data_IF_162308102591
#
_entry.id   IF_162308102591
#
_cell.length_a   1.000
_cell.length_b   1.000
_cell.length_c   1.000
_cell.angle_alpha   90.00
_cell.angle_beta   90.00
_cell.angle_gamma   90.00
#
_symmetry.space_group_name_H-M   'P 1'
#
loop_
_entity.id
_entity.type
_entity.pdbx_description
1 polymer ?
#
# COMPACT_ATOMS: atom_id res chain seq x y z
N UNK A 1 -4.43 -66.46 -65.63
CA UNK A 1 -4.80 -65.02 -64.66
C UNK A 1 -4.52 -65.29 -63.43
N UNK A 2 -3.08 -64.80 -62.96
CA UNK A 2 -2.38 -64.38 -62.03
C UNK A 2 -2.68 -63.31 -61.00
N UNK A 3 -3.26 -63.20 -60.38
CA UNK A 3 -3.69 -62.03 -59.14
C UNK A 3 -2.01 -61.78 -58.86
N UNK A 4 -1.03 -61.00 -58.66
CA UNK A 4 -0.60 -60.35 -57.14
C UNK A 4 -1.24 -59.71 -56.59
N UNK A 5 -0.80 -60.46 -55.22
CA UNK A 5 -1.24 -59.51 -54.21
C UNK A 5 0.13 -59.49 -53.52
N UNK A 6 0.15 -57.58 -53.10
CA UNK A 6 1.42 -57.20 -52.78
C UNK A 6 1.04 -57.08 -51.50
N UNK A 7 1.62 -57.65 -50.42
CA UNK A 7 1.67 -57.59 -48.88
C UNK A 7 2.20 -56.26 -48.63
N UNK A 8 1.59 -55.50 -47.94
CA UNK A 8 2.16 -54.10 -47.36
C UNK A 8 2.86 -54.20 -46.16
N UNK A 9 4.11 -54.84 -45.58
CA UNK A 9 4.51 -53.98 -44.26
C UNK A 9 4.21 -53.12 -43.41
N UNK A 10 3.90 -53.64 -42.30
CA UNK A 10 3.67 -52.37 -41.36
C UNK A 10 5.03 -52.15 -40.73
N UNK A 11 4.67 -50.61 -40.97
CA UNK A 11 6.01 -49.45 -40.14
C UNK A 11 5.65 -49.75 -38.88
N UNK A 12 7.06 -50.35 -37.92
CA UNK A 12 7.28 -50.27 -37.26
C UNK A 12 7.11 -49.00 -36.66
N UNK A 13 6.17 -48.36 -35.64
CA UNK A 13 6.68 -47.09 -34.90
C UNK A 13 7.55 -47.21 -33.70
N UNK A 14 8.52 -46.49 -34.13
CA UNK A 14 9.52 -46.61 -32.68
C UNK A 14 9.44 -45.64 -31.60
N UNK A 15 8.10 -46.19 -30.91
CA UNK A 15 7.79 -45.29 -29.36
C UNK A 15 9.77 -45.19 -28.52
N UNK A 16 9.79 -43.87 -28.87
CA UNK A 16 11.22 -43.11 -28.11
C UNK A 16 10.25 -43.60 -26.27
N UNK A 17 11.42 -44.03 -25.23
CA UNK A 17 10.61 -43.82 -24.01
C UNK A 17 10.65 -42.59 -23.17
N UNK A 18 9.54 -42.38 -23.29
CA UNK A 18 9.12 -40.61 -22.17
C UNK A 18 9.41 -41.31 -21.17
N UNK A 19 10.80 -40.56 -20.53
CA UNK A 19 11.40 -40.52 -19.09
C UNK A 19 10.22 -40.18 -18.41
N UNK A 20 9.52 -40.82 -17.73
CA UNK A 20 8.20 -40.32 -16.72
C UNK A 20 9.00 -39.43 -15.56
N UNK A 21 9.90 -38.86 -15.01
CA UNK A 21 9.99 -38.45 -13.76
C UNK A 21 9.26 -38.74 -12.91
N UNK A 22 9.53 -39.50 -11.96
CA UNK A 22 8.11 -40.30 -10.44
C UNK A 22 7.62 -38.63 -10.05
N UNK A 23 6.29 -38.83 -10.57
CA UNK A 23 4.88 -37.87 -10.49
C UNK A 23 5.20 -37.28 -8.84
N UNK A 24 5.80 -38.15 -7.98
CA UNK A 24 5.91 -37.93 -6.30
C UNK A 24 6.83 -37.06 -6.06
N UNK A 25 7.93 -37.43 -6.29
CA UNK A 25 8.82 -36.66 -6.31
C UNK A 25 9.10 -35.02 -6.57
N UNK A 26 8.26 -35.02 -8.02
CA UNK A 26 8.01 -33.68 -8.56
C UNK A 26 6.88 -33.22 -7.29
N UNK A 27 5.54 -33.57 -7.50
CA UNK A 27 4.68 -32.63 -6.64
C UNK A 27 6.11 -32.61 -5.21
N UNK A 28 6.68 -32.88 -4.45
CA UNK A 28 6.85 -33.31 -3.27
C UNK A 28 8.07 -31.90 -2.99
N UNK A 29 8.77 -32.20 -3.82
CA UNK A 29 10.12 -30.62 -4.43
C UNK A 29 8.79 -30.02 -4.72
N UNK A 30 8.02 -29.78 -5.52
CA UNK A 30 7.04 -28.14 -6.17
C UNK A 30 6.15 -27.88 -4.44
N UNK A 31 5.74 -28.71 -3.52
CA UNK A 31 5.38 -28.08 -2.03
C UNK A 31 5.97 -27.68 -1.34
N UNK A 32 6.93 -28.23 -0.89
CA UNK A 32 8.43 -27.39 -0.26
C UNK A 32 8.61 -26.39 -1.09
N UNK A 33 8.94 -26.25 -2.14
CA UNK A 33 9.50 -24.86 -2.93
C UNK A 33 9.00 -23.86 -2.68
N UNK A 34 7.72 -24.22 -2.72
CA UNK A 34 6.71 -23.36 -3.52
C UNK A 34 6.05 -22.87 -1.81
N UNK A 35 6.50 -23.08 -0.67
CA UNK A 35 5.70 -23.14 0.92
C UNK A 35 7.33 -22.06 0.97
N UNK A 36 8.23 -22.69 1.04
CA UNK A 36 9.64 -21.73 1.20
C UNK A 36 9.17 -20.60 0.50
N UNK A 37 9.02 -20.60 -0.72
CA UNK A 37 8.59 -19.46 -1.81
C UNK A 37 7.99 -18.22 -1.28
N UNK A 38 6.09 -18.65 -0.59
CA UNK A 38 5.44 -18.05 0.01
C UNK A 38 5.63 -17.20 0.83
N UNK A 39 6.77 -17.93 2.17
CA UNK A 39 7.43 -17.69 3.67
C UNK A 39 8.54 -15.98 3.23
N UNK A 40 9.17 -16.45 1.96
CA UNK A 40 10.09 -15.55 1.87
C UNK A 40 9.45 -14.14 1.39
N UNK A 41 8.07 -14.26 0.50
CA UNK A 41 7.46 -13.36 -0.33
C UNK A 41 6.89 -12.80 0.99
N UNK A 42 6.18 -13.28 1.50
CA UNK A 42 5.34 -12.71 3.18
C UNK A 42 6.38 -11.90 4.03
N UNK A 43 7.65 -12.38 4.12
CA UNK A 43 8.69 -11.65 5.08
C UNK A 43 8.89 -10.62 4.46
N UNK A 44 9.30 -10.74 3.03
CA UNK A 44 9.81 -9.43 2.33
C UNK A 44 8.88 -8.16 2.10
N UNK A 45 7.66 -9.07 1.80
CA UNK A 45 6.47 -8.05 2.02
C UNK A 45 5.82 -7.21 3.13
N UNK A 46 6.11 -7.87 4.28
CA UNK A 46 6.46 -7.33 5.90
C UNK A 46 7.68 -6.28 5.73
N UNK A 47 8.61 -6.61 5.79
CA UNK A 47 9.94 -5.65 5.73
C UNK A 47 9.69 -4.66 5.22
N UNK A 48 9.05 -4.60 3.43
CA UNK A 48 8.62 -3.16 2.69
C UNK A 48 7.51 -2.68 3.54
N UNK A 49 6.11 -3.26 3.78
CA UNK A 49 5.21 -2.12 4.52
C UNK A 49 6.26 -1.61 5.87
N UNK A 50 7.07 -2.55 6.71
CA UNK A 50 7.58 -2.01 7.87
C UNK A 50 8.71 -0.44 7.44
N UNK A 51 9.32 -0.58 6.43
CA UNK A 51 9.99 0.45 6.12
C UNK A 51 9.08 1.95 5.58
N UNK A 52 8.17 1.07 5.33
CA UNK A 52 7.38 2.49 4.16
C UNK A 52 6.90 3.17 5.35
N UNK A 53 6.02 1.90 6.48
CA UNK A 53 5.40 3.03 7.61
C UNK A 53 6.34 4.00 8.29
N UNK A 54 7.65 3.39 9.07
CA UNK A 54 8.24 3.95 9.35
C UNK A 54 8.99 5.34 8.67
N UNK A 55 8.82 5.07 7.71
CA UNK A 55 8.84 6.38 7.28
C UNK A 55 7.82 7.78 6.87
N UNK A 56 6.31 7.44 6.72
CA UNK A 56 5.65 7.92 6.77
C UNK A 56 5.30 8.58 8.38
N UNK A 57 5.55 7.48 9.22
CA UNK A 57 5.54 8.22 10.79
C UNK A 57 6.77 9.42 11.47
N UNK A 58 7.96 8.85 10.56
CA UNK A 58 9.20 9.68 10.73
C UNK A 58 8.73 11.15 9.96
N UNK A 59 7.83 11.08 8.75
CA UNK A 59 7.35 12.28 8.20
C UNK A 59 6.10 13.17 9.26
N UNK A 60 5.16 12.20 9.83
CA UNK A 60 4.21 12.94 10.71
C UNK A 60 4.84 13.21 11.77
N UNK A 61 5.92 12.91 12.49
CA UNK A 61 6.74 13.29 13.62
C UNK A 61 6.96 14.83 13.34
N UNK A 62 7.82 14.85 12.03
CA UNK A 62 8.33 16.01 11.80
C UNK A 62 7.63 17.24 11.50
N UNK A 63 6.33 16.76 10.71
CA UNK A 63 5.16 17.76 9.77
C UNK A 63 4.61 18.17 10.81
N UNK A 64 4.14 17.43 11.81
CA UNK A 64 2.84 17.50 13.05
C UNK A 64 3.53 18.19 14.31
N UNK A 65 4.71 17.83 14.50
CA UNK A 65 5.40 18.81 16.14
C UNK A 65 5.28 20.34 16.14
N UNK A 66 5.29 20.81 14.83
CA UNK A 66 5.24 22.35 15.00
C UNK A 66 3.77 22.54 15.73
N UNK A 67 2.96 21.89 15.18
CA UNK A 67 1.35 22.12 15.43
C UNK A 67 0.97 21.71 16.57
N UNK A 68 1.21 20.48 17.09
CA UNK A 68 0.93 20.17 18.28
C UNK A 68 1.36 19.74 19.52
N UNK A 69 0.80 19.55 20.45
CA UNK A 69 1.12 19.45 22.08
C UNK A 69 2.07 18.04 21.70
N UNK A 70 3.11 17.52 22.77
CA UNK A 70 3.82 16.58 22.25
C UNK A 70 2.47 15.20 22.49
N UNK A 71 2.29 15.22 23.95
CA UNK A 71 0.73 14.39 24.14
C UNK A 71 -0.03 14.04 22.87
N UNK A 72 -0.61 14.81 22.28
CA UNK A 72 -1.46 14.93 20.61
C UNK A 72 -0.34 15.07 19.70
N UNK A 73 0.57 14.63 19.76
CA UNK A 73 1.48 14.08 18.31
C UNK A 73 1.41 12.71 18.49
N UNK A 74 1.67 12.32 20.01
CA UNK A 74 1.49 10.84 19.58
C UNK A 74 0.52 10.25 19.57
N UNK A 75 -0.39 11.06 19.90
CA UNK A 75 -2.10 10.42 19.59
C UNK A 75 -2.04 10.39 17.82
N UNK A 76 -1.35 11.32 16.80
CA UNK A 76 -1.68 11.24 15.58
C UNK A 76 -0.52 10.23 15.14
N UNK A 77 0.30 10.00 15.72
CA UNK A 77 1.11 8.72 15.26
C UNK A 77 0.78 7.28 15.40
N UNK A 78 0.19 7.26 16.62
CA UNK A 78 -0.57 6.07 16.91
C UNK A 78 -1.90 5.60 15.78
N UNK A 79 -2.39 7.24 15.25
CA UNK A 79 -4.00 7.01 14.63
C UNK A 79 -2.99 6.45 13.11
N UNK A 80 -1.88 7.43 12.96
CA UNK A 80 -1.61 7.02 11.54
C UNK A 80 -1.30 5.49 11.40
N UNK A 81 -0.50 5.19 12.46
CA UNK A 81 0.12 3.84 12.56
C UNK A 81 -1.06 2.36 12.21
N UNK A 82 -2.09 3.03 12.90
CA UNK A 82 -3.41 2.03 12.90
C UNK A 82 -3.94 2.16 11.95
N UNK A 83 -3.92 3.41 11.20
CA UNK A 83 -4.77 3.63 9.46
C UNK A 83 -3.81 2.57 8.55
N UNK A 84 -2.45 2.61 8.63
CA UNK A 84 -1.91 2.10 7.98
C UNK A 84 -2.31 0.16 8.29
N UNK A 85 -2.46 0.04 8.91
CA UNK A 85 -3.09 -1.85 9.35
C UNK A 85 -4.72 -1.66 8.46
N UNK A 86 -5.11 -0.68 8.68
CA UNK A 86 -7.01 -0.62 8.67
C UNK A 86 -7.29 0.66 7.82
N UNK A 87 -7.42 0.75 6.84
CA UNK A 87 -8.05 2.04 5.71
C UNK A 87 -9.35 2.22 5.95
N UNK A 88 -10.00 1.73 7.08
CA UNK A 88 -11.31 1.86 8.14
C UNK A 88 -10.88 2.31 9.13
N UNK A 89 -10.34 2.92 9.71
CA UNK A 89 -9.58 2.94 11.17
C UNK A 89 -10.57 4.54 10.74
N UNK A 90 -11.31 4.46 12.48
CA UNK A 90 -11.72 5.87 12.62
C UNK A 90 -10.43 6.53 13.78
N UNK A 91 -9.96 7.22 13.61
CA UNK A 91 -8.98 8.05 15.02
C UNK A 91 -10.03 8.67 15.67
N UNK A 92 -9.06 9.12 16.74
CA UNK A 92 -10.08 9.73 17.94
C UNK A 92 -9.55 11.04 17.85
N UNK A 93 -10.65 12.42 17.64
CA UNK A 93 -10.37 13.44 17.61
C UNK A 93 -9.52 14.00 17.96
N UNK A 94 -8.37 15.34 17.55
CA UNK A 94 -7.86 15.73 18.36
C UNK A 94 -8.35 17.32 17.71
N UNK A 95 -8.66 18.38 18.91
CA UNK A 95 -9.41 19.38 19.06
C UNK A 95 -8.64 20.40 19.08
N UNK A 96 -7.17 20.52 19.75
CA UNK A 96 -6.17 21.03 20.50
C UNK A 96 -4.96 21.46 19.80
N UNK A 97 -4.57 23.04 19.33
CA UNK A 97 -3.51 22.92 18.62
C UNK A 97 -2.36 23.87 19.38
N UNK A 98 -0.77 23.65 19.63
CA UNK A 98 0.06 24.58 19.74
C UNK A 98 0.03 25.52 19.10
N UNK A 99 -0.08 25.80 17.70
CA UNK A 99 0.22 26.62 16.62
C UNK A 99 -1.35 26.33 15.59
N UNK A 100 -2.41 27.65 15.26
CA UNK A 100 -3.09 26.36 14.13
C UNK A 100 -2.97 26.43 12.89
N UNK A 101 -3.28 25.46 12.41
CA UNK A 101 -3.52 24.92 11.37
C UNK A 101 -4.75 24.84 10.42
N UNK A 102 -5.07 25.30 9.21
CA UNK A 102 -6.24 25.67 8.39
C UNK A 102 -5.87 23.94 7.61
N UNK A 103 -7.61 23.61 6.65
CA UNK A 103 -7.94 22.76 6.54
C UNK A 103 -6.85 22.33 5.36
N UNK A 104 -6.29 23.20 4.49
CA UNK A 104 -5.58 22.88 3.01
C UNK A 104 -4.13 22.44 3.48
N UNK A 105 -3.02 22.95 4.33
CA UNK A 105 -2.21 22.31 4.83
C UNK A 105 -2.51 20.92 5.61
N UNK A 106 -3.76 20.41 5.48
CA UNK A 106 -3.99 19.16 6.40
C UNK A 106 -4.66 18.37 5.62
N UNK A 107 -4.99 18.94 4.41
CA UNK A 107 -5.59 17.96 3.41
C UNK A 107 -3.94 17.29 2.71
N UNK A 108 -2.94 18.15 2.51
CA UNK A 108 -1.57 17.91 1.95
C UNK A 108 -1.27 16.77 2.77
N UNK A 109 -1.29 17.08 3.85
CA UNK A 109 -0.55 16.20 4.70
C UNK A 109 -1.40 14.78 4.51
N UNK A 110 -2.65 14.65 4.58
CA UNK A 110 -3.48 13.54 4.59
C UNK A 110 -2.79 13.23 3.01
N UNK A 111 -2.91 13.60 2.12
CA UNK A 111 -2.64 13.35 0.91
C UNK A 111 -0.89 12.52 0.78
N UNK A 112 -0.45 13.49 1.32
CA UNK A 112 1.37 12.77 1.09
C UNK A 112 1.36 11.52 2.16
N UNK A 113 0.83 11.36 3.39
CA UNK A 113 0.73 9.47 3.97
C UNK A 113 -0.26 8.81 3.19
N UNK A 114 -1.41 8.95 2.82
CA UNK A 114 -2.05 7.95 1.93
C UNK A 114 -1.23 7.19 0.69
N UNK A 115 -0.71 8.40 -0.37
CA UNK A 115 0.36 8.27 -1.22
C UNK A 115 0.98 6.95 -1.35
N UNK A 116 2.02 7.08 -0.19
CA UNK A 116 2.78 6.37 0.63
C UNK A 116 2.63 4.72 1.35
N UNK A 117 1.29 5.07 1.43
CA UNK A 117 1.13 3.88 2.37
C UNK A 117 0.14 2.95 2.18
N UNK A 118 -0.02 3.31 0.49
CA UNK A 118 -1.20 2.26 -0.92
C UNK A 118 -1.70 3.38 -1.75
N UNK A 119 -1.61 3.95 -2.42
CA UNK A 119 -2.42 4.98 -2.98
C UNK A 119 -3.76 4.49 -3.69
N UNK A 120 -3.35 3.21 -4.21
CA UNK A 120 -4.85 2.29 -4.70
C UNK A 120 -5.50 2.07 -3.50
N UNK A 121 -5.18 1.46 -2.33
CA UNK A 121 -5.93 1.00 -1.15
C UNK A 121 -6.39 2.09 -0.55
N UNK A 122 -6.29 3.76 -0.45
CA UNK A 122 -6.78 4.30 0.01
C UNK A 122 -7.19 5.55 -0.57
N UNK A 123 -8.94 5.38 -1.13
CA UNK A 123 -9.62 6.37 -1.71
C UNK A 123 -9.40 7.93 -1.59
N UNK A 124 -10.35 8.34 -2.32
CA UNK A 124 -10.58 9.65 -1.56
C UNK A 124 -11.14 10.05 -0.79
N UNK A 125 -12.80 9.29 -0.53
CA UNK A 125 -13.20 9.15 0.59
C UNK A 125 -12.64 8.55 2.02
N UNK A 126 -11.90 7.64 1.96
CA UNK A 126 -11.12 6.78 3.14
C UNK A 126 -10.42 8.42 4.01
N UNK A 127 -9.54 9.05 2.60
CA UNK A 127 -8.57 10.04 3.43
C UNK A 127 -8.83 11.22 3.64
N UNK A 128 -10.20 11.68 3.28
CA UNK A 128 -10.92 12.90 3.98
C UNK A 128 -12.18 12.41 5.03
N UNK A 129 -12.34 10.81 5.35
CA UNK A 129 -13.17 10.65 6.79
C UNK A 129 -11.64 10.43 7.87
N UNK A 130 -10.61 9.79 7.58
CA UNK A 130 -9.56 10.12 8.46
C UNK A 130 -9.49 11.56 8.60
N UNK A 131 -8.90 12.90 7.67
CA UNK A 131 -8.15 13.52 8.21
C UNK A 131 -9.82 14.51 8.93
N UNK A 132 -10.73 14.54 8.14
CA UNK A 132 -11.88 15.19 9.14
C UNK A 132 -12.17 14.60 10.52
N UNK A 133 -12.42 13.18 10.90
CA UNK A 133 -11.87 12.92 11.74
C UNK A 133 -10.91 13.00 13.04
N UNK A 134 -9.39 12.97 12.67
CA UNK A 134 -8.51 13.53 13.74
C UNK A 134 -8.40 14.76 13.65
N UNK A 135 -9.06 15.55 12.65
CA UNK A 135 -8.65 17.20 13.16
C UNK A 135 -10.41 18.06 12.77
N UNK A 136 -11.30 17.65 13.41
CA UNK A 136 -12.57 17.75 13.02
C UNK A 136 -12.90 19.45 12.88
N UNK A 137 -12.04 20.44 14.06
CA UNK A 137 -12.28 22.16 13.66
C UNK A 137 -11.95 22.63 12.62
N UNK A 138 -10.72 22.30 11.92
CA UNK A 138 -10.22 22.66 10.98
C UNK A 138 -11.20 22.66 9.17
N UNK A 139 -11.87 21.60 9.65
CA UNK A 139 -12.94 21.07 8.87
C UNK A 139 -14.50 21.11 9.27
N UNK A 140 -14.63 22.11 10.14
CA UNK A 140 -16.09 22.07 10.37
C UNK A 140 -16.48 23.06 9.06
N UNK A 141 -17.91 22.67 9.24
CA UNK A 141 -18.97 22.63 7.89
C UNK A 141 -18.03 22.63 6.51
N UNK A 142 -17.31 22.12 6.19
CA UNK A 142 -16.78 21.53 5.00
C UNK A 142 -17.37 20.68 4.23
N UNK A 143 -17.65 20.26 3.39
CA UNK A 143 -18.40 19.34 2.88
C UNK A 143 -17.16 18.09 1.94
N UNK A 144 -18.15 16.91 1.61
CA UNK A 144 -16.70 16.21 0.42
C UNK A 144 -17.11 17.03 -0.96
N UNK A 145 -17.54 17.25 -1.76
CA UNK A 145 -17.69 18.22 -2.62
C UNK A 145 -16.13 19.17 -2.77
N UNK A 146 -16.03 20.23 -1.41
CA UNK A 146 -14.60 20.85 -1.07
C UNK A 146 -13.68 20.18 -1.12
N UNK A 147 -13.71 18.73 0.04
CA UNK A 147 -12.63 18.76 0.43
C UNK A 147 -11.83 17.47 -0.45
N UNK A 148 -12.74 17.01 -1.76
CA UNK A 148 -12.05 15.85 -2.59
C UNK A 148 -10.98 16.74 -3.44
N UNK A 149 -10.22 17.67 -3.28
CA UNK A 149 -9.35 17.99 -4.19
C UNK A 149 -8.31 18.41 -2.55
N UNK A 150 -7.71 17.62 -2.52
CA UNK A 150 -6.90 17.11 -1.33
C UNK A 150 -5.85 17.85 -1.91
N UNK A 151 -5.37 18.31 -2.86
CA UNK A 151 -3.94 18.69 -3.82
C UNK A 151 -4.45 20.58 -3.96
N UNK A 152 -5.36 21.42 -3.11
CA UNK A 152 -5.84 22.48 -3.52
C UNK A 152 -4.73 23.71 -3.10
N UNK A 153 -4.39 24.31 -3.84
CA UNK A 153 -3.57 25.05 -4.07
C UNK A 153 -3.10 26.18 -2.10
N UNK A 154 -2.35 26.24 -1.63
CA UNK A 154 -2.49 26.89 -0.73
C UNK A 154 -1.33 28.13 -0.60
N UNK A 155 -1.57 29.52 -0.62
CA UNK A 155 -0.66 30.66 -0.10
C UNK A 155 0.37 30.23 0.47
N UNK A 156 0.57 30.15 1.61
CA UNK A 156 1.35 29.61 2.28
C UNK A 156 1.47 28.23 2.21
N UNK A 157 2.85 27.58 2.23
CA UNK A 157 3.22 25.79 2.00
C UNK A 157 3.92 25.58 3.08
N UNK A 158 2.90 25.58 4.04
CA UNK A 158 2.75 25.09 5.52
C UNK A 158 3.59 23.92 5.61
N UNK A 159 2.44 23.17 4.74
CA UNK A 159 2.69 21.40 4.06
C UNK A 159 2.76 21.69 3.04
N UNK A 160 3.29 21.52 1.81
CA UNK A 160 3.45 21.37 0.74
C UNK A 160 3.12 19.83 0.70
N UNK A 161 2.51 19.80 -0.80
CA UNK A 161 2.38 18.47 -1.48
C UNK A 161 3.45 17.98 -1.67
N UNK A 162 4.00 16.48 -1.00
CA UNK A 162 4.99 16.01 -1.53
C UNK A 162 4.69 14.76 -2.21
N UNK A 163 4.98 14.58 -3.66
CA UNK A 163 4.77 13.40 -4.53
C UNK A 163 6.02 12.45 -4.60
N UNK A 164 5.34 11.12 -3.79
CA UNK A 164 6.57 10.42 -3.72
C UNK A 164 6.94 10.03 -5.53
N UNK A 165 8.87 9.93 -5.27
CA UNK A 165 8.84 9.14 -6.53
C UNK A 165 7.83 7.71 -7.25
N UNK A 166 8.50 7.47 -8.02
CA UNK A 166 7.78 6.05 -8.66
C UNK A 166 8.14 4.74 -7.78
N UNK A 167 6.65 4.53 -7.50
CA UNK A 167 6.84 3.39 -6.24
C UNK A 167 7.31 3.42 -4.84
N UNK A 168 8.52 4.48 -4.93
CA UNK A 168 9.15 4.90 -3.59
C UNK A 168 7.81 5.68 -2.77
N UNK A 169 8.69 5.45 -1.22
CA UNK A 169 8.10 6.39 -0.35
C UNK A 169 8.89 7.37 0.36
N UNK A 170 9.68 7.85 -0.19
CA UNK A 170 10.66 8.68 0.66
C UNK A 170 9.91 10.03 0.59
N UNK A 171 10.37 10.67 1.20
CA UNK A 171 9.82 12.61 1.52
C UNK A 171 11.38 13.15 1.09
N UNK A 172 10.29 14.40 0.79
CA UNK A 172 11.58 15.57 0.24
C UNK A 172 12.10 16.76 1.24
N UNK A 173 11.04 16.55 2.01
CA UNK A 173 11.63 17.87 3.20
C UNK A 173 11.90 17.34 4.32
#
# INVERSE_FOLDING_TARGET
TKKNVVEAEPATEQEQPKQTLPQTELAQYSHEDYAKRVEAQEKEAQEEKDKRTRAVLDYVHRTMSRFLYEEDLYKVIEAVKEWSNDTNYTPTAINRFKENVENIPLRHFVWNIAERLGKRDYTMAMRIAFIKALFPKPFEGLDYSTLKNLKAPCSNDIIPIDEPANGGYDFHG
#
